data_IF_695167469661
#
_entry.id   IF_695167469661
#
_cell.length_a   1.000
_cell.length_b   1.000
_cell.length_c   1.000
_cell.angle_alpha   90.00
_cell.angle_beta   90.00
_cell.angle_gamma   90.00
#
_symmetry.space_group_name_H-M   'P 1'
#
loop_
_entity.id
_entity.type
_entity.pdbx_description
1 polymer ?
#
# COMPACT_ATOMS: atom_id res chain seq x y z
N UNK A 1 -6.52 4.59 -28.86
CA UNK A 1 -6.84 4.83 -27.51
C UNK A 1 -6.74 6.56 -27.10
N UNK A 2 -7.35 7.08 -26.33
CA UNK A 2 -7.65 8.36 -26.16
C UNK A 2 -6.53 8.49 -25.15
N UNK A 3 -5.54 9.71 -25.14
CA UNK A 3 -4.05 9.45 -24.63
C UNK A 3 -4.90 10.65 -23.00
N UNK A 4 -4.67 9.74 -22.11
CA UNK A 4 -4.84 10.70 -20.99
C UNK A 4 -4.53 11.84 -20.50
N UNK A 5 -5.31 12.86 -19.86
CA UNK A 5 -4.92 14.26 -19.74
C UNK A 5 -4.12 14.03 -18.61
N UNK A 6 -3.49 15.05 -18.21
CA UNK A 6 -2.39 14.85 -16.93
C UNK A 6 -2.60 16.12 -16.09
N UNK A 7 -1.97 16.16 -15.24
CA UNK A 7 -2.28 17.77 -14.58
C UNK A 7 -2.75 18.88 -15.05
N UNK A 8 -4.08 19.35 -15.02
CA UNK A 8 -4.53 21.10 -15.21
C UNK A 8 -3.12 21.90 -14.59
N UNK A 9 -3.17 23.40 -15.41
CA UNK A 9 -2.04 23.93 -14.27
C UNK A 9 -2.35 24.77 -12.86
N UNK A 10 -3.92 24.67 -12.58
CA UNK A 10 -3.89 25.03 -11.20
C UNK A 10 -3.93 23.45 -10.49
N UNK A 11 -4.09 22.98 -10.91
CA UNK A 11 -3.64 21.56 -9.72
C UNK A 11 -2.12 21.39 -9.53
N UNK A 12 -1.36 21.65 -10.62
CA UNK A 12 0.37 21.76 -10.59
C UNK A 12 0.68 22.88 -9.71
N UNK A 13 0.12 23.88 -9.58
CA UNK A 13 0.29 24.77 -8.82
C UNK A 13 0.17 24.64 -7.36
N UNK A 14 -1.03 23.89 -7.01
CA UNK A 14 -1.63 23.53 -5.49
C UNK A 14 -0.48 22.69 -5.54
N UNK A 15 -0.20 21.26 -6.26
CA UNK A 15 0.48 20.50 -5.91
C UNK A 15 2.03 21.08 -5.37
N UNK A 16 2.61 22.03 -5.95
CA UNK A 16 3.94 23.05 -5.97
C UNK A 16 4.13 23.27 -4.63
N UNK A 17 2.70 24.41 -4.50
CA UNK A 17 2.69 25.42 -2.81
C UNK A 17 2.10 24.11 -2.02
N UNK A 18 1.58 23.37 -2.02
CA UNK A 18 1.26 22.41 -0.52
C UNK A 18 1.86 20.91 -0.38
N UNK A 19 2.72 20.52 -1.85
CA UNK A 19 2.97 19.11 -1.04
C UNK A 19 2.29 17.68 -1.47
N UNK A 20 0.62 18.37 -1.67
CA UNK A 20 -0.58 17.00 -1.99
C UNK A 20 -1.45 17.74 -3.18
N UNK A 21 -2.21 17.25 -3.37
CA UNK A 21 -3.54 16.60 -4.27
C UNK A 21 -3.93 16.19 -3.90
N UNK A 22 -5.30 16.69 -3.98
CA UNK A 22 -6.74 15.92 -4.31
C UNK A 22 -7.04 15.82 -5.42
N UNK A 23 -7.29 14.38 -6.33
CA UNK A 23 -8.24 14.04 -7.49
C UNK A 23 -9.66 13.66 -7.08
N UNK A 24 -10.75 13.89 -7.32
CA UNK A 24 -11.53 13.21 -6.80
C UNK A 24 -11.97 12.52 -7.91
N UNK A 25 -12.77 11.25 -7.50
CA UNK A 25 -13.25 10.35 -8.35
C UNK A 25 -11.97 9.65 -9.41
N UNK A 26 -10.55 9.74 -8.72
CA UNK A 26 -9.41 9.02 -9.65
C UNK A 26 -9.49 8.18 -9.91
N UNK A 27 -10.27 7.14 -9.50
CA UNK A 27 -10.66 5.11 -9.43
C UNK A 27 -12.08 5.61 -9.54
N UNK A 28 -12.77 4.85 -10.49
CA UNK A 28 -13.94 4.08 -10.13
C UNK A 28 -14.76 3.26 -9.47
N UNK A 29 -15.77 3.02 -8.86
CA UNK A 29 -16.59 2.49 -7.57
C UNK A 29 -16.26 1.18 -8.22
N UNK A 30 -16.26 0.98 -9.52
CA UNK A 30 -15.94 -0.46 -9.93
C UNK A 30 -14.62 -1.15 -9.62
N UNK A 31 -13.65 -0.08 -9.78
CA UNK A 31 -11.91 -0.28 -9.70
C UNK A 31 -12.26 -0.49 -8.28
N UNK A 32 -12.72 0.35 -7.17
CA UNK A 32 -12.24 0.34 -6.19
C UNK A 32 -13.00 -1.17 -5.24
N UNK A 33 -13.92 -1.54 -5.98
CA UNK A 33 -14.60 -2.83 -5.50
C UNK A 33 -13.65 -3.90 -5.75
N UNK A 34 -13.00 -4.26 -6.90
CA UNK A 34 -12.10 -4.98 -7.40
C UNK A 34 -10.98 -5.01 -6.42
N UNK A 35 -10.72 -3.76 -6.09
CA UNK A 35 -9.28 -3.92 -5.34
C UNK A 35 -9.41 -3.92 -3.80
N UNK A 36 -10.75 -3.92 -3.48
CA UNK A 36 -10.92 -4.51 -2.36
C UNK A 36 -11.40 -6.18 -2.17
N UNK A 37 -11.95 -6.36 -3.19
CA UNK A 37 -12.36 -7.80 -3.41
C UNK A 37 -11.01 -8.98 -3.44
N UNK A 38 -10.06 -7.97 -4.42
CA UNK A 38 -8.55 -8.78 -4.34
C UNK A 38 -7.89 -8.97 -2.92
N UNK A 39 -8.26 -7.64 -2.32
CA UNK A 39 -7.57 -7.38 -0.57
C UNK A 39 -8.26 -8.26 0.32
N UNK A 40 -9.81 -8.41 0.09
CA UNK A 40 -10.16 -9.56 1.15
C UNK A 40 -9.88 -10.68 0.65
N UNK A 41 -9.48 -11.53 -0.29
CA UNK A 41 -9.17 -12.30 -1.02
C UNK A 41 -7.90 -12.85 -0.25
N UNK A 42 -6.73 -11.90 -0.17
CA UNK A 42 -5.44 -11.85 0.26
C UNK A 42 -5.79 -11.93 1.52
N UNK A 43 -6.13 -11.88 2.10
CA UNK A 43 -6.36 -11.52 3.79
C UNK A 43 -6.93 -13.15 4.23
N UNK A 44 -7.71 -13.61 3.40
CA UNK A 44 -8.55 -14.69 3.91
C UNK A 44 -7.40 -15.97 3.69
N UNK A 45 -6.96 -15.43 2.23
CA UNK A 45 -5.69 -16.85 1.85
C UNK A 45 -4.42 -16.82 2.01
N UNK A 46 -3.76 -15.71 2.59
CA UNK A 46 -2.40 -15.77 3.31
C UNK A 46 -2.06 -16.99 4.48
N UNK A 47 -1.31 -17.62 4.16
CA UNK A 47 -0.62 -18.55 5.58
C UNK A 47 -0.27 -17.64 6.42
N UNK A 48 -1.10 -18.12 7.94
CA UNK A 48 -0.41 -17.69 9.16
C UNK A 48 0.64 -18.61 9.57
N UNK A 49 0.85 -20.18 9.87
CA UNK A 49 1.26 -21.01 10.27
C UNK A 49 3.26 -20.77 10.09
N UNK A 50 3.53 -19.83 8.88
CA UNK A 50 4.65 -19.58 8.81
C UNK A 50 5.44 -18.10 8.71
N UNK A 51 4.18 -17.38 9.56
CA UNK A 51 4.10 -16.06 9.13
C UNK A 51 4.64 -15.54 10.62
N UNK A 52 5.74 -14.99 10.98
CA UNK A 52 6.45 -14.45 11.99
C UNK A 52 6.27 -13.15 13.01
N UNK A 53 4.54 -13.16 12.46
CA UNK A 53 3.51 -12.53 13.43
C UNK A 53 4.79 -10.80 12.76
N UNK A 54 5.52 -10.14 11.96
CA UNK A 54 6.00 -9.39 12.24
C UNK A 54 4.93 -8.16 12.30
N UNK A 55 4.61 -7.04 13.22
CA UNK A 55 4.64 -6.14 13.80
C UNK A 55 4.87 -4.78 12.65
N UNK A 56 3.92 -3.79 12.38
CA UNK A 56 4.33 -2.42 11.20
C UNK A 56 4.82 -1.63 13.08
N UNK A 57 6.04 -0.95 12.49
CA UNK A 57 6.24 0.20 13.32
C UNK A 57 6.68 1.35 12.77
N UNK A 58 5.84 2.71 13.27
CA UNK A 58 6.96 3.82 12.18
C UNK A 58 7.79 4.32 13.13
N UNK A 59 8.30 3.58 14.58
CA UNK A 59 9.69 4.44 15.06
C UNK A 59 8.93 5.35 16.21
N UNK A 60 9.40 4.88 17.74
CA UNK A 60 9.14 5.54 18.73
C UNK A 60 10.56 6.18 19.12
N UNK A 61 10.86 6.82 20.34
CA UNK A 61 11.29 7.17 21.27
C UNK A 61 12.75 6.45 21.68
N UNK A 62 12.03 5.72 21.73
CA UNK A 62 12.67 4.08 21.93
C UNK A 62 14.24 3.85 21.82
N UNK A 63 14.14 4.30 20.52
CA UNK A 63 15.27 3.77 19.72
C UNK A 63 16.00 2.10 19.79
N UNK A 64 15.18 1.28 20.10
CA UNK A 64 15.06 0.00 20.25
C UNK A 64 13.80 -0.56 19.22
N UNK A 65 14.55 -0.71 17.86
CA UNK A 65 13.78 -1.85 16.97
C UNK A 65 13.16 -0.95 15.70
N UNK A 66 13.87 0.21 15.17
CA UNK A 66 13.71 0.25 13.56
C UNK A 66 14.29 -0.52 12.63
N UNK A 67 14.89 -1.50 12.89
CA UNK A 67 15.59 -2.37 12.17
C UNK A 67 14.18 -3.53 12.28
N UNK A 68 13.34 -3.42 11.01
CA UNK A 68 11.96 -4.59 10.92
C UNK A 68 13.04 -5.87 11.00
N UNK A 69 12.58 -6.49 11.06
CA UNK A 69 13.22 -8.14 10.87
C UNK A 69 13.26 -8.44 9.47
N UNK A 70 13.61 -9.58 9.09
CA UNK A 70 14.22 -10.20 7.84
C UNK A 70 12.84 -9.95 7.03
N UNK A 71 11.71 -10.54 7.53
CA UNK A 71 10.58 -10.52 6.85
C UNK A 71 10.41 -9.19 6.21
N UNK A 72 10.33 -7.95 7.18
CA UNK A 72 10.65 -6.90 6.93
C UNK A 72 11.46 -6.34 5.66
N UNK A 73 12.64 -6.45 6.28
CA UNK A 73 13.40 -6.02 5.20
C UNK A 73 13.97 -6.53 4.10
N UNK A 74 13.25 -7.69 3.73
CA UNK A 74 13.60 -8.87 2.12
C UNK A 74 12.12 -8.69 1.84
N UNK A 75 11.36 -7.73 2.27
CA UNK A 75 9.74 -7.63 1.48
C UNK A 75 9.32 -6.83 0.27
N UNK A 76 10.56 -5.94 0.02
CA UNK A 76 10.42 -5.07 -1.40
C UNK A 76 9.61 -5.57 -2.57
N UNK A 77 10.63 -6.81 -3.05
CA UNK A 77 9.94 -7.51 -3.81
C UNK A 77 8.45 -8.14 -3.83
N UNK A 78 7.94 -8.28 -2.60
CA UNK A 78 7.08 -9.56 -2.52
C UNK A 78 5.68 -8.89 -1.26
N UNK A 79 4.60 -9.63 -1.39
CA UNK A 79 3.48 -9.64 -1.59
C UNK A 79 3.64 -10.16 0.29
N UNK A 80 3.79 -9.17 1.64
CA UNK A 80 3.76 -9.40 2.61
C UNK A 80 2.79 -8.83 3.78
N UNK A 81 2.80 -9.54 4.61
CA UNK A 81 1.21 -9.21 5.82
C UNK A 81 1.83 -8.04 6.67
N UNK A 82 1.29 -7.35 7.65
CA UNK A 82 2.15 -6.64 8.53
C UNK A 82 0.90 -6.37 9.20
N UNK A 83 1.14 -7.16 11.11
CA UNK A 83 -0.04 -7.02 11.50
C UNK A 83 0.04 -5.50 12.39
N UNK A 84 -1.15 -5.04 13.29
CA UNK A 84 -1.32 -3.83 14.18
C UNK A 84 0.16 -3.89 15.02
N UNK A 85 0.39 -3.08 15.18
CA UNK A 85 1.53 -2.48 16.80
C UNK A 85 0.42 -2.88 18.03
N UNK A 86 -0.47 -2.43 18.13
CA UNK A 86 -1.51 -2.32 19.47
C UNK A 86 -1.51 -3.54 19.99
N UNK A 87 -1.67 -3.71 21.44
CA UNK A 87 -2.03 -4.89 22.66
C UNK A 87 -2.99 -5.21 22.21
N UNK A 88 -4.40 -5.03 21.28
CA UNK A 88 -5.69 -5.56 21.01
C UNK A 88 -5.77 -6.41 19.46
N UNK A 89 -4.65 -6.61 18.90
CA UNK A 89 -4.08 -7.56 17.83
C UNK A 89 -3.87 -8.60 18.66
N UNK A 90 -2.54 -8.75 19.59
CA UNK A 90 -1.86 -9.59 20.42
C UNK A 90 -2.28 -9.56 21.67
N UNK A 91 -2.28 -11.22 22.33
CA UNK A 91 -2.37 -11.39 23.95
C UNK A 91 -0.73 -11.40 24.37
N UNK A 92 -0.28 -11.40 25.77
CA UNK A 92 0.99 -11.87 26.71
C UNK A 92 2.10 -12.31 26.00
N UNK A 93 0.89 -13.85 25.22
CA UNK A 93 1.69 -14.79 25.02
C UNK A 93 2.23 -14.55 23.18
N UNK A 94 1.16 -13.72 22.18
CA UNK A 94 1.81 -13.48 21.11
C UNK A 94 0.86 -13.75 20.32
N UNK A 95 -0.10 -15.09 20.70
CA UNK A 95 -1.36 -14.52 20.07
C UNK A 95 -2.25 -13.82 19.72
N UNK A 96 -2.73 -14.16 18.41
CA UNK A 96 -3.75 -13.31 18.19
C UNK A 96 -5.08 -13.40 18.85
N UNK A 97 -5.49 -11.83 19.53
CA UNK A 97 -6.97 -11.91 19.54
C UNK A 97 -7.88 -11.48 19.09
N UNK A 98 -8.13 -11.23 17.78
CA UNK A 98 -8.84 -11.08 16.56
C UNK A 98 -8.81 -12.04 15.35
N UNK A 99 -9.75 -12.06 14.63
CA UNK A 99 -9.54 -12.96 13.49
C UNK A 99 -8.00 -12.15 12.70
N UNK A 100 -7.04 -13.03 11.84
CA UNK A 100 -6.07 -12.86 11.45
C UNK A 100 -6.58 -11.70 10.04
N UNK A 101 -7.21 -11.55 9.65
CA UNK A 101 -8.40 -10.95 8.44
C UNK A 101 -8.65 -9.64 9.15
N UNK A 102 -8.35 -9.14 10.06
CA UNK A 102 -8.84 -8.20 11.18
C UNK A 102 -7.83 -7.68 11.78
N UNK A 103 -6.77 -8.23 12.10
CA UNK A 103 -5.27 -7.69 12.63
C UNK A 103 -4.52 -7.17 11.62
N UNK A 104 -4.43 -7.34 10.30
CA UNK A 104 -3.59 -7.01 9.90
C UNK A 104 -3.59 -4.92 9.51
N UNK A 105 -2.62 -4.48 9.84
CA UNK A 105 -2.07 -3.00 9.56
C UNK A 105 -2.21 -2.20 8.02
N UNK A 106 -1.35 -3.10 6.61
CA UNK A 106 -1.19 -3.26 6.08
C UNK A 106 -0.38 -4.18 4.89
N UNK A 107 -0.69 -4.51 3.65
CA UNK A 107 0.17 -5.11 2.75
C UNK A 107 0.80 -4.65 2.10
N UNK A 108 2.30 -5.08 1.93
CA UNK A 108 3.42 -4.91 1.11
C UNK A 108 4.21 -5.45 0.77
N UNK A 109 5.48 -4.83 -0.05
CA UNK A 109 5.11 -3.93 -0.59
C UNK A 109 5.20 -3.81 -2.08
N UNK A 110 4.97 -5.23 -2.64
CA UNK A 110 5.47 -5.31 -4.67
C UNK A 110 3.82 -5.26 -5.10
N UNK A 111 2.20 -4.82 -4.14
CA UNK A 111 1.42 -4.92 -5.24
C UNK A 111 1.43 -4.40 -6.12
N UNK A 112 2.06 -3.66 -6.63
CA UNK A 112 1.81 -3.00 -7.55
C UNK A 112 2.41 -3.42 -9.10
N UNK A 113 3.10 -4.77 -8.47
CA UNK A 113 3.88 -5.83 -10.26
C UNK A 113 3.49 -6.78 -9.82
N UNK A 114 2.83 -7.58 -8.53
CA UNK A 114 2.72 -8.89 -8.27
C UNK A 114 1.13 -9.42 -8.54
N UNK A 115 0.03 -8.03 -8.10
CA UNK A 115 -1.27 -8.28 -8.05
C UNK A 115 -1.84 -7.66 -9.45
N UNK A 116 -2.78 -8.55 -10.00
CA UNK A 116 -2.61 -7.92 -11.74
C UNK A 116 -3.81 -6.58 -11.47
N UNK A 117 -4.52 -6.63 -10.14
CA UNK A 117 -5.86 -5.06 -10.33
C UNK A 117 -4.73 -4.12 -9.53
N UNK A 118 -3.97 -4.75 -8.66
CA UNK A 118 -3.07 -3.24 -8.45
C UNK A 118 -2.15 -2.56 -9.37
N UNK A 119 -1.68 -3.71 -10.16
CA UNK A 119 -0.87 -3.34 -11.20
C UNK A 119 -1.55 -2.20 -12.28
N UNK A 120 -2.47 -2.81 -12.65
CA UNK A 120 -3.63 -2.44 -13.74
C UNK A 120 -3.99 -0.67 -13.20
N UNK A 121 -3.71 -0.47 -11.94
CA UNK A 121 -4.09 1.12 -11.41
C UNK A 121 -2.66 1.98 -10.99
N UNK A 122 -1.74 1.10 -11.18
CA UNK A 122 -0.49 1.74 -10.64
C UNK A 122 0.24 2.38 -11.80
N UNK A 123 0.30 1.44 -13.08
CA UNK A 123 1.21 1.52 -14.08
C UNK A 123 0.07 1.69 -15.12
N UNK A 124 -1.03 2.98 -15.10
CA UNK A 124 -1.88 3.22 -15.90
C UNK A 124 -1.22 4.57 -16.69
N UNK A 125 -1.92 4.70 -17.74
CA UNK A 125 -1.97 5.97 -18.75
C UNK A 125 -2.49 7.36 -18.25
N UNK A 126 -3.03 7.24 -17.10
CA UNK A 126 -3.63 8.43 -16.36
C UNK A 126 -1.92 8.85 -15.44
N UNK A 127 -1.57 7.96 -14.37
CA UNK A 127 -0.35 7.98 -13.53
C UNK A 127 0.77 8.51 -14.62
N UNK A 128 1.40 7.50 -15.49
CA UNK A 128 2.37 8.05 -16.15
C UNK A 128 1.78 9.51 -16.90
N UNK A 129 0.59 10.28 -17.16
CA UNK A 129 0.28 11.45 -17.53
C UNK A 129 0.82 12.65 -16.41
N UNK A 130 0.42 12.29 -14.96
CA UNK A 130 0.31 13.13 -13.90
C UNK A 130 1.58 13.22 -14.05
N UNK A 131 2.26 12.04 -13.91
CA UNK A 131 3.73 11.87 -13.76
C UNK A 131 4.84 13.06 -14.72
N UNK A 132 4.54 12.87 -15.96
CA UNK A 132 5.24 13.72 -16.46
C UNK A 132 5.01 14.94 -16.84
N UNK A 133 3.27 15.68 -16.33
CA UNK A 133 3.00 17.35 -15.56
C UNK A 133 4.31 17.65 -14.12
N UNK A 134 4.02 16.00 -13.54
CA UNK A 134 5.04 16.85 -12.64
C UNK A 134 6.77 16.80 -12.73
N UNK A 135 6.75 16.87 -14.23
CA UNK A 135 8.50 16.31 -14.66
C UNK A 135 9.52 15.63 -14.74
N UNK A 136 8.34 14.23 -13.95
CA UNK A 136 9.22 12.98 -13.92
C UNK A 136 9.90 12.51 -15.44
N UNK A 137 11.07 12.48 -15.76
CA UNK A 137 11.82 12.16 -16.68
C UNK A 137 11.55 10.55 -17.35
N UNK A 138 12.20 9.51 -15.53
CA UNK A 138 12.35 8.46 -16.27
C UNK A 138 11.78 7.77 -14.78
N UNK A 139 9.70 7.40 -14.67
CA UNK A 139 9.58 7.36 -13.27
C UNK A 139 9.08 5.70 -12.99
N UNK A 140 9.93 4.91 -14.45
CA UNK A 140 10.11 3.26 -13.94
C UNK A 140 10.82 2.89 -12.63
#
# INVERSE_FOLDING_TARGET
MATAEGLTADQLNFFNSNGYLLIPNALSPDTVSELLAETNKMLNEFPIEDHPMTKFSTGGEDGKDHVGDSYFLESGDKVRFFFEEVTDAFDANGNLLKPKEKAINKIGHYLHSLSPPFRAISTSSTNAAIARSLSFRDPR
#
